data_IF_845651027545
#
_entry.id   IF_845651027545
#
_cell.length_a   1.000
_cell.length_b   1.000
_cell.length_c   1.000
_cell.angle_alpha   90.00
_cell.angle_beta   90.00
_cell.angle_gamma   90.00
#
_symmetry.space_group_name_H-M   'P 1'
#
loop_
_entity.id
_entity.type
_entity.pdbx_description
1 polymer ?
#
# COMPACT_ATOMS: atom_id res chain seq x y z
N UNK A 1 8.17 14.68 -14.49
CA UNK A 1 8.64 14.66 -13.44
C UNK A 1 9.65 13.67 -12.87
N UNK A 2 11.24 13.69 -12.94
CA UNK A 2 11.97 12.35 -12.15
C UNK A 2 12.03 13.14 -10.36
N UNK A 3 11.62 11.92 -9.60
CA UNK A 3 11.93 11.90 -7.92
C UNK A 3 12.98 11.13 -8.35
N UNK A 4 14.01 12.11 -7.72
CA UNK A 4 15.70 11.68 -7.78
C UNK A 4 16.04 11.97 -6.59
N UNK A 5 15.62 11.66 -5.31
CA UNK A 5 15.78 11.51 -4.26
C UNK A 5 14.50 11.83 -3.25
N UNK A 6 14.46 11.95 -2.15
CA UNK A 6 13.49 11.98 -1.41
C UNK A 6 12.42 13.16 -1.36
N UNK A 7 10.85 13.28 -1.64
CA UNK A 7 10.05 14.17 -1.63
C UNK A 7 9.46 14.10 -0.10
N UNK A 8 9.77 15.20 0.37
CA UNK A 8 9.71 15.65 1.87
C UNK A 8 7.96 16.78 1.64
N UNK A 9 7.12 16.59 1.86
CA UNK A 9 5.85 17.40 2.08
C UNK A 9 5.76 17.70 3.44
N UNK A 10 6.17 18.58 4.04
CA UNK A 10 5.98 19.37 5.85
C UNK A 10 4.58 19.41 5.93
N UNK A 11 4.42 19.56 7.13
CA UNK A 11 3.45 20.14 8.06
C UNK A 11 3.09 21.45 7.73
N UNK A 12 2.06 22.01 7.16
CA UNK A 12 0.86 22.77 7.21
C UNK A 12 1.25 23.11 5.50
N UNK A 13 2.05 22.54 4.64
CA UNK A 13 2.49 22.40 3.09
C UNK A 13 1.21 21.55 2.66
N UNK A 14 1.19 22.03 1.17
CA UNK A 14 -0.16 20.81 0.03
C UNK A 14 0.99 20.42 -1.12
N UNK A 15 0.97 19.18 -1.51
CA UNK A 15 1.35 18.49 -2.59
C UNK A 15 0.32 18.11 -3.56
N UNK A 16 -0.25 18.31 -4.82
CA UNK A 16 -0.87 18.06 -5.95
C UNK A 16 -0.18 17.60 -6.53
N UNK A 17 -0.24 16.61 -7.41
CA UNK A 17 -0.20 15.73 -8.65
C UNK A 17 -1.49 16.27 -9.28
N UNK A 18 -1.48 16.51 -10.58
CA UNK A 18 -2.28 16.25 -11.38
C UNK A 18 -2.92 15.18 -12.09
N UNK A 19 -3.84 15.27 -12.87
CA UNK A 19 -4.44 13.96 -13.31
C UNK A 19 -3.04 14.05 -14.74
N UNK A 20 -3.23 12.69 -14.84
CA UNK A 20 -1.82 12.44 -16.02
C UNK A 20 -0.81 12.79 -15.82
N UNK A 21 -0.48 13.36 -14.35
CA UNK A 21 0.86 13.02 -14.03
C UNK A 21 1.87 12.36 -13.98
N UNK A 22 2.83 12.05 -14.54
CA UNK A 22 4.34 10.92 -14.59
C UNK A 22 5.24 11.35 -13.72
N UNK A 23 5.29 10.72 -12.68
CA UNK A 23 6.42 11.00 -11.98
C UNK A 23 7.37 9.67 -11.94
N UNK A 24 8.35 9.42 -12.72
CA UNK A 24 9.77 8.77 -12.66
C UNK A 24 10.60 8.67 -11.69
N UNK A 25 10.27 7.46 -10.57
CA UNK A 25 11.34 7.58 -9.69
C UNK A 25 12.43 6.71 -9.94
N UNK A 26 13.95 7.82 -9.49
CA UNK A 26 14.62 6.92 -9.83
C UNK A 26 15.26 6.22 -8.39
N UNK A 27 15.80 4.85 -8.59
CA UNK A 27 16.15 4.18 -7.27
C UNK A 27 17.55 4.43 -6.87
N UNK A 28 17.41 4.38 -5.02
CA UNK A 28 18.58 4.70 -4.84
C UNK A 28 19.70 3.89 -5.09
N UNK A 29 21.05 4.17 -5.50
CA UNK A 29 22.13 3.59 -5.28
C UNK A 29 22.38 3.31 -4.27
N UNK A 30 22.12 1.72 -3.22
CA UNK A 30 22.83 1.86 -2.08
C UNK A 30 24.29 1.33 -1.90
N UNK A 31 24.66 2.45 -1.38
CA UNK A 31 26.18 2.67 -0.67
C UNK A 31 26.06 3.13 0.93
N UNK A 32 24.50 3.28 1.11
CA UNK A 32 24.56 3.67 2.72
C UNK A 32 24.57 2.59 3.84
N UNK A 33 25.88 2.46 4.54
CA UNK A 33 26.11 1.34 5.98
C UNK A 33 25.60 2.08 6.86
N UNK A 34 24.31 2.77 7.25
CA UNK A 34 23.59 3.24 8.12
C UNK A 34 22.35 2.30 8.65
N UNK A 35 21.70 2.57 10.00
CA UNK A 35 20.93 1.39 10.31
C UNK A 35 19.90 1.01 9.85
N UNK A 36 19.85 -0.48 9.97
CA UNK A 36 19.11 -1.63 9.03
C UNK A 36 17.28 -1.28 9.37
N UNK A 37 16.73 -0.16 9.89
CA UNK A 37 15.50 0.32 9.98
C UNK A 37 15.18 1.69 9.53
N UNK A 38 16.01 2.27 8.60
CA UNK A 38 16.03 3.30 7.91
C UNK A 38 15.95 2.74 6.48
N UNK A 39 15.07 2.76 5.27
CA UNK A 39 15.01 2.25 4.41
C UNK A 39 16.03 3.31 3.09
N UNK A 40 16.90 2.77 2.47
CA UNK A 40 17.94 3.79 2.03
C UNK A 40 17.53 3.65 0.55
N UNK A 41 16.06 3.46 0.20
CA UNK A 41 15.32 4.27 -1.12
C UNK A 41 14.91 5.58 -1.29
N UNK A 42 14.70 5.72 -2.46
CA UNK A 42 13.90 7.13 -2.80
C UNK A 42 12.78 7.07 -2.10
N UNK A 43 12.25 8.10 -1.20
CA UNK A 43 10.58 7.77 -0.90
C UNK A 43 9.71 9.45 -0.63
N UNK A 44 8.24 9.30 -1.05
CA UNK A 44 8.01 10.35 -0.77
C UNK A 44 7.20 10.20 0.85
N UNK A 45 7.72 11.77 1.33
CA UNK A 45 7.44 11.45 2.97
C UNK A 45 6.35 12.72 2.90
N UNK A 46 4.85 12.19 3.18
CA UNK A 46 3.92 12.92 4.01
C UNK A 46 4.02 13.25 5.38
N UNK A 47 4.21 14.38 5.57
CA UNK A 47 3.36 15.43 6.97
C UNK A 47 2.44 16.03 6.78
N UNK A 48 2.51 16.44 5.59
CA UNK A 48 1.03 17.77 5.36
C UNK A 48 -0.47 17.06 4.68
N UNK A 49 -0.51 17.48 3.31
CA UNK A 49 -1.42 16.99 2.96
C UNK A 49 -0.94 16.90 1.28
N UNK A 50 -0.90 15.50 0.97
CA UNK A 50 -0.73 14.81 -0.32
C UNK A 50 -2.36 14.85 -0.89
N UNK A 51 -2.50 15.23 -2.45
CA UNK A 51 -3.56 15.22 -3.36
C UNK A 51 -3.01 13.96 -4.64
N UNK A 52 -3.87 13.46 -4.94
CA UNK A 52 -3.40 12.64 -6.19
C UNK A 52 -4.71 13.00 -6.96
N UNK A 53 -4.66 13.81 -8.28
CA UNK A 53 -5.71 13.59 -8.52
C UNK A 53 -6.38 13.03 -10.08
N UNK A 54 -5.86 12.12 -9.76
CA UNK A 54 -5.77 10.86 -11.40
C UNK A 54 -6.82 10.70 -11.53
N UNK A 55 -7.48 10.23 -12.90
CA UNK A 55 -8.92 9.42 -12.74
C UNK A 55 -8.90 8.26 -14.11
N UNK A 56 -9.91 7.35 -14.75
CA UNK A 56 -9.48 6.59 -15.23
C UNK A 56 -8.72 6.73 -16.76
N UNK A 57 -9.34 8.05 -17.23
CA UNK A 57 -8.64 8.04 -18.56
C UNK A 57 -7.32 8.73 -18.61
N UNK A 58 -7.10 9.27 -17.23
CA UNK A 58 -5.80 10.38 -16.93
C UNK A 58 -5.04 9.86 -15.57
N UNK A 59 -4.74 8.57 -15.37
CA UNK A 59 -4.12 8.38 -14.07
C UNK A 59 -2.80 8.98 -14.07
N UNK A 60 -3.08 9.34 -12.09
CA UNK A 60 -1.39 9.68 -12.28
C UNK A 60 -0.55 8.63 -12.08
N UNK A 61 0.51 8.26 -12.44
CA UNK A 61 1.87 7.08 -12.44
C UNK A 61 2.73 7.41 -11.88
N UNK A 62 3.51 6.49 -10.82
CA UNK A 62 4.34 6.80 -10.42
C UNK A 62 5.13 5.23 -11.10
N UNK A 63 6.20 5.50 -11.90
CA UNK A 63 7.00 4.34 -12.40
C UNK A 63 8.74 4.51 -12.04
N UNK A 64 9.32 3.41 -11.50
CA UNK A 64 10.64 3.23 -11.16
C UNK A 64 11.75 3.54 -12.28
N UNK A 65 12.74 3.87 -12.24
CA UNK A 65 13.42 4.13 -13.38
C UNK A 65 13.92 2.17 -13.63
N UNK A 66 14.57 2.46 -14.73
CA UNK A 66 15.59 1.46 -15.03
C UNK A 66 16.18 1.47 -13.79
N UNK A 67 17.10 0.61 -12.79
CA UNK A 67 18.43 0.18 -12.01
C UNK A 67 19.78 0.14 -13.29
N UNK A 68 20.77 0.94 -12.40
CA UNK A 68 22.18 0.73 -13.44
C UNK A 68 22.28 -0.74 -13.03
N UNK A 69 22.60 -1.45 -11.94
CA UNK A 69 22.72 -2.72 -11.73
C UNK A 69 21.55 -3.55 -11.93
N UNK A 70 21.83 -4.69 -11.89
CA UNK A 70 20.69 -5.92 -12.21
C UNK A 70 20.12 -6.05 -10.48
N UNK A 71 18.91 -6.27 -10.52
CA UNK A 71 17.89 -6.04 -9.20
C UNK A 71 16.85 -6.96 -9.42
N UNK A 72 17.18 -8.42 -8.26
CA UNK A 72 16.06 -9.57 -8.79
C UNK A 72 14.61 -9.12 -9.12
N UNK A 73 14.36 -10.20 -10.17
CA UNK A 73 12.83 -10.15 -9.92
C UNK A 73 12.28 -9.87 -8.87
N UNK A 74 11.16 -9.10 -9.14
CA UNK A 74 10.37 -8.97 -7.63
C UNK A 74 10.91 -8.17 -6.47
N UNK A 75 12.30 -7.58 -6.66
CA UNK A 75 12.14 -6.83 -5.40
C UNK A 75 12.22 -5.84 -5.56
N UNK A 76 11.48 -4.38 -4.38
CA UNK A 76 11.30 -3.24 -4.58
C UNK A 76 12.85 -2.28 -4.92
N UNK A 77 12.14 -1.37 -6.02
CA UNK A 77 13.37 -0.09 -6.34
C UNK A 77 13.22 1.09 -5.59
N UNK A 78 12.49 1.75 -4.81
CA UNK A 78 11.81 2.76 -4.14
C UNK A 78 11.07 2.27 -2.99
N UNK A 79 11.26 3.34 -1.82
CA UNK A 79 10.45 2.89 -0.50
C UNK A 79 8.82 2.82 -0.71
N UNK A 80 8.31 4.14 -1.46
CA UNK A 80 7.10 4.03 -1.69
C UNK A 80 6.56 5.39 -1.20
N UNK A 81 4.96 5.60 -0.90
CA UNK A 81 4.95 7.08 -0.13
C UNK A 81 4.11 6.75 1.27
N UNK A 82 4.56 7.26 2.14
CA UNK A 82 4.57 7.16 3.89
C UNK A 82 4.02 8.15 4.26
N UNK A 83 3.15 8.50 4.74
CA UNK A 83 1.97 9.10 5.45
C UNK A 83 2.14 8.95 6.76
N UNK A 84 2.90 9.80 7.33
CA UNK A 84 3.02 10.06 8.57
C UNK A 84 2.28 10.71 9.81
N UNK A 85 2.69 11.20 10.90
CA UNK A 85 1.70 11.20 11.99
C UNK A 85 1.01 13.16 11.66
N UNK A 86 -0.16 12.80 11.44
CA UNK A 86 -0.99 14.21 11.32
C UNK A 86 -0.62 14.46 9.62
N UNK A 87 -0.80 13.34 8.78
CA UNK A 87 -0.25 13.67 6.95
C UNK A 87 -2.09 13.18 7.07
N UNK A 88 -3.05 14.30 5.73
CA UNK A 88 -3.99 13.47 5.05
C UNK A 88 -3.58 13.95 3.73
N UNK A 89 -4.32 12.88 3.16
CA UNK A 89 -4.18 12.15 1.64
C UNK A 89 -5.73 12.07 1.29
N UNK A 90 -5.46 12.61 -0.03
CA UNK A 90 -6.51 12.32 -1.10
C UNK A 90 -5.79 11.62 -2.30
N UNK A 91 -6.29 10.57 -2.51
CA UNK A 91 -5.58 10.04 -3.40
C UNK A 91 -6.71 9.40 -4.70
N UNK A 92 -7.03 9.44 -5.76
CA UNK A 92 -8.10 9.32 -6.93
C UNK A 92 -7.08 8.69 -8.05
N UNK A 93 -7.47 7.74 -8.85
CA UNK A 93 -7.07 7.25 -10.16
C UNK A 93 -5.64 6.93 -10.52
N UNK A 94 -4.51 6.46 -9.40
CA UNK A 94 -3.12 5.76 -10.11
C UNK A 94 -2.69 4.92 -9.93
N UNK A 95 -1.79 4.67 -10.48
CA UNK A 95 -0.75 3.58 -10.76
C UNK A 95 0.25 4.32 -9.64
N UNK A 96 0.88 2.85 -8.82
CA UNK A 96 1.92 2.79 -7.90
C UNK A 96 2.54 1.71 -8.15
N UNK A 97 4.06 1.65 -8.69
CA UNK A 97 5.04 0.23 -8.72
C UNK A 97 5.96 0.03 -8.62
N UNK A 98 6.22 -1.32 -8.09
CA UNK A 98 7.49 -1.88 -7.76
C UNK A 98 8.16 -1.00 -6.50
N UNK A 99 7.15 -0.57 -5.42
CA UNK A 99 7.71 0.20 -4.25
C UNK A 99 7.53 -1.05 -3.23
N UNK A 100 8.79 -1.08 -2.01
CA UNK A 100 8.74 -1.62 -0.84
C UNK A 100 7.76 -1.82 -0.10
N UNK A 101 7.05 -0.55 0.23
CA UNK A 101 5.52 -0.49 0.81
C UNK A 101 5.04 0.46 -0.06
N UNK A 102 3.70 -0.07 -0.90
CA UNK A 102 2.85 0.84 -1.77
C UNK A 102 2.46 2.00 -1.10
N UNK A 103 1.70 1.94 0.19
CA UNK A 103 1.27 3.06 0.86
C UNK A 103 1.19 2.56 2.29
N UNK A 104 2.41 3.55 2.86
CA UNK A 104 2.65 3.33 4.56
C UNK A 104 1.88 4.49 5.34
N UNK A 105 1.06 3.87 6.40
CA UNK A 105 0.05 4.85 6.84
C UNK A 105 0.21 4.49 8.25
N UNK A 106 0.99 6.17 9.29
CA UNK A 106 0.93 5.85 10.77
C UNK A 106 0.22 6.75 10.80
N UNK A 107 -0.39 6.93 11.87
CA UNK A 107 -1.25 8.03 12.91
C UNK A 107 -1.70 9.11 11.65
N UNK A 108 -2.32 8.68 10.84
CA UNK A 108 -2.68 9.61 9.38
C UNK A 108 -3.91 9.20 8.69
N UNK A 109 -4.54 9.76 7.74
CA UNK A 109 -5.83 9.80 7.22
C UNK A 109 -5.84 9.93 6.15
N UNK A 110 -6.22 8.82 5.25
CA UNK A 110 -6.22 8.65 3.88
C UNK A 110 -7.97 8.23 3.25
N UNK A 111 -8.13 8.63 2.41
CA UNK A 111 -9.02 8.63 1.39
C UNK A 111 -8.93 8.58 0.08
N UNK A 112 -9.30 6.97 -0.62
CA UNK A 112 -8.71 6.30 -1.68
C UNK A 112 -10.02 6.32 -2.53
N UNK A 113 -10.22 6.85 -3.91
CA UNK A 113 -10.83 6.57 -4.55
C UNK A 113 -10.51 5.99 -6.12
N UNK A 114 -10.12 4.34 -6.72
CA UNK A 114 -9.81 4.48 -7.57
C UNK A 114 -8.21 4.14 -7.81
N UNK A 115 -7.67 3.27 -7.52
CA UNK A 115 -6.19 3.00 -8.07
C UNK A 115 -5.35 1.90 -8.09
N UNK A 116 -4.18 1.63 -8.23
CA UNK A 116 -3.73 0.43 -8.52
C UNK A 116 -1.95 0.75 -7.72
N UNK A 117 -2.19 -0.52 -7.46
CA UNK A 117 -0.37 -1.13 -6.48
C UNK A 117 0.08 -1.92 -6.91
N UNK A 118 1.12 -2.12 -7.73
CA UNK A 118 1.21 -3.40 -8.57
C UNK A 118 2.94 -3.56 -8.32
N UNK A 119 3.51 -4.73 -8.39
CA UNK A 119 4.51 -5.32 -8.17
C UNK A 119 5.18 -4.80 -6.28
N UNK A 120 4.21 -4.42 -5.72
CA UNK A 120 4.78 -3.59 -4.33
C UNK A 120 4.89 -5.06 -3.12
N UNK A 121 6.43 -4.67 -2.89
CA UNK A 121 6.56 -6.01 -1.87
C UNK A 121 5.28 -5.80 -0.42
N UNK A 122 4.87 -4.95 0.03
CA UNK A 122 3.48 -4.77 0.67
C UNK A 122 3.22 -3.58 -0.55
N UNK A 123 1.86 -4.53 -0.23
CA UNK A 123 0.46 -3.22 -1.34
C UNK A 123 0.38 -1.92 -0.24
N UNK A 124 -0.04 -2.35 0.85
CA UNK A 124 -0.84 -1.42 1.90
C UNK A 124 -0.22 -1.70 3.35
N UNK A 125 -0.04 -0.67 3.77
CA UNK A 125 0.76 -0.89 5.30
C UNK A 125 0.23 0.05 6.71
N UNK A 126 -1.19 -0.89 7.08
CA UNK A 126 -2.00 0.66 7.91
C UNK A 126 -1.66 -0.09 9.34
N UNK A 127 -0.82 1.09 10.16
CA UNK A 127 -0.53 1.14 11.33
C UNK A 127 -1.11 2.49 12.32
N UNK A 128 -1.27 1.84 13.26
CA UNK A 128 -1.05 3.07 14.77
C UNK A 128 -1.94 3.91 14.34
N UNK A 129 -3.62 4.11 15.02
CA UNK A 129 -3.79 5.55 15.20
C UNK A 129 -4.23 5.74 13.72
N UNK A 130 -4.05 4.95 12.91
CA UNK A 130 -4.45 5.64 11.58
C UNK A 130 -5.64 5.08 10.98
N UNK A 131 -6.39 5.96 10.02
CA UNK A 131 -7.61 5.92 9.08
C UNK A 131 -7.85 5.93 7.82
N UNK A 132 -7.74 4.44 7.44
CA UNK A 132 -7.85 4.51 5.66
C UNK A 132 -9.57 4.22 5.03
N UNK A 133 -9.87 5.17 4.53
CA UNK A 133 -11.43 4.62 3.63
C UNK A 133 -10.81 4.40 2.30
N UNK A 134 -10.88 3.30 1.54
CA UNK A 134 -10.68 3.03 0.23
C UNK A 134 -11.84 2.42 -0.76
N UNK A 135 -11.94 2.57 -2.10
CA UNK A 135 -12.83 2.51 -2.74
C UNK A 135 -12.46 2.11 -3.99
N UNK A 136 -12.96 1.04 -4.37
CA UNK A 136 -11.83 0.59 -5.79
C UNK A 136 -10.77 0.58 -5.83
N UNK A 137 -10.09 -0.08 -5.14
CA UNK A 137 -8.49 -0.22 -4.75
C UNK A 137 -8.47 -1.78 -5.42
N UNK A 138 -7.43 -2.13 -6.22
CA UNK A 138 -6.46 -2.78 -6.95
C UNK A 138 -5.23 -3.38 -6.52
N UNK A 139 -4.58 -3.82 -5.87
CA UNK A 139 -3.66 -4.31 -5.27
C UNK A 139 -3.00 -5.94 -5.88
N UNK A 140 -2.10 -6.07 -6.59
CA UNK A 140 -1.52 -7.24 -7.28
C UNK A 140 -0.20 -7.30 -7.16
N UNK A 141 0.22 -8.35 -7.85
CA UNK A 141 1.86 -8.67 -7.43
C UNK A 141 2.45 -8.20 -5.95
N UNK A 142 3.51 -9.12 -5.21
CA UNK A 142 3.89 -8.76 -4.07
C UNK A 142 3.43 -9.77 -2.94
N UNK A 143 4.52 -9.48 -2.15
CA UNK A 143 4.16 -10.71 -0.82
C UNK A 143 2.96 -10.55 -0.70
N UNK A 144 2.77 -9.19 0.36
CA UNK A 144 1.39 -8.92 1.32
C UNK A 144 0.50 -7.82 0.56
N UNK A 145 -0.27 -8.62 0.65
CA UNK A 145 -1.65 -7.12 -0.03
C UNK A 145 -2.38 -5.99 1.19
N UNK A 146 -2.26 -6.43 1.79
CA UNK A 146 -2.56 -5.36 3.09
C UNK A 146 -2.28 -6.18 4.57
N UNK A 147 -1.93 -4.83 5.09
CA UNK A 147 -1.16 -5.16 6.68
C UNK A 147 -2.22 -4.31 7.49
N UNK A 148 -3.05 -4.51 8.23
CA UNK A 148 -3.80 -3.90 9.42
C UNK A 148 -3.53 -4.13 10.58
N UNK A 149 -2.77 -3.36 11.33
CA UNK A 149 -2.36 -3.89 12.71
C UNK A 149 -2.61 -2.78 13.62
N UNK A 150 -2.74 -2.75 15.10
CA UNK A 150 -2.70 -2.07 16.13
C UNK A 150 -4.35 -1.49 16.26
N UNK A 151 -4.38 -0.38 16.97
CA UNK A 151 -5.97 0.44 16.92
C UNK A 151 -6.50 1.49 15.28
N UNK A 152 -5.31 1.00 14.23
CA UNK A 152 -5.99 1.57 13.05
C UNK A 152 -7.29 0.79 12.38
N UNK A 153 -7.84 1.71 11.52
CA UNK A 153 -9.35 1.77 11.34
C UNK A 153 -9.47 2.03 9.41
N UNK A 154 -9.86 0.31 9.14
CA UNK A 154 -9.95 0.16 7.83
C UNK A 154 -11.40 0.53 7.52
N UNK A 155 -11.38 0.45 6.17
CA UNK A 155 -13.01 0.47 5.54
C UNK A 155 -12.71 0.91 3.98
N UNK A 156 -13.36 -0.51 3.54
CA UNK A 156 -13.18 -1.10 2.08
C UNK A 156 -14.24 -1.35 1.33
N UNK A 157 -14.49 -0.95 0.27
CA UNK A 157 -15.47 -1.21 -0.88
C UNK A 157 -14.87 -1.80 -2.15
N UNK A 158 -15.35 -2.03 -3.03
CA UNK A 158 -15.27 -2.51 -3.97
C UNK A 158 -13.95 -3.21 -4.60
N UNK A 159 -12.78 -3.97 -3.75
CA UNK A 159 -11.25 -3.89 -4.07
C UNK A 159 -11.23 -4.78 -3.70
N UNK A 160 -10.26 -5.27 -4.80
CA UNK A 160 -9.50 -6.61 -4.39
C UNK A 160 -8.20 -6.53 -4.22
N UNK A 161 -7.54 -7.78 -3.96
CA UNK A 161 -6.16 -8.49 -3.92
C UNK A 161 -5.75 -9.33 -3.93
N UNK A 162 -4.77 -9.11 -5.13
CA UNK A 162 -4.90 -10.49 -6.18
C UNK A 162 -3.44 -10.81 -6.44
N UNK A 163 -2.93 -12.37 -6.67
CA UNK A 163 -1.41 -12.54 -7.06
C UNK A 163 -0.72 -12.21 -5.93
N UNK A 164 -0.92 -12.11 -4.80
CA UNK A 164 -0.03 -12.06 -3.63
C UNK A 164 0.89 -13.57 -3.16
N UNK A 165 1.85 -13.18 -2.92
CA UNK A 165 2.98 -14.33 -2.75
C UNK A 165 3.04 -15.07 -1.59
N UNK A 166 2.66 -14.05 -0.62
CA UNK A 166 1.84 -14.65 0.73
C UNK A 166 0.43 -13.94 0.79
N UNK A 167 0.06 -13.19 1.62
CA UNK A 167 -1.46 -13.09 1.97
C UNK A 167 -1.95 -12.05 1.42
N UNK A 168 -3.34 -11.93 0.91
CA UNK A 168 -3.96 -10.72 0.14
C UNK A 168 -4.46 -9.73 1.36
N UNK A 169 -4.88 -10.63 2.84
CA UNK A 169 -5.04 -9.68 3.82
C UNK A 169 -4.16 -9.65 4.94
N UNK A 170 -3.91 -9.69 5.53
CA UNK A 170 -3.34 -9.54 7.26
C UNK A 170 -5.24 -8.49 8.33
N UNK A 171 -5.16 -8.92 8.86
CA UNK A 171 -5.87 -8.29 9.59
C UNK A 171 -5.76 -8.65 11.42
N UNK A 172 -4.73 -7.87 11.58
CA UNK A 172 -4.93 -7.68 13.24
C UNK A 172 -6.36 -7.72 14.05
N UNK A 173 -6.22 -8.55 15.09
CA UNK A 173 -6.97 -8.47 16.29
C UNK A 173 -7.88 -6.69 16.94
N UNK A 174 -6.80 -6.08 16.82
CA UNK A 174 -7.15 -4.48 17.33
C UNK A 174 -7.64 -3.40 16.08
N UNK A 175 -7.00 -3.86 14.78
CA UNK A 175 -7.77 -3.49 13.62
C UNK A 175 -9.24 -3.32 13.93
N UNK A 176 -10.14 -2.46 13.64
CA UNK A 176 -11.39 -2.39 13.57
C UNK A 176 -11.73 -2.09 11.60
N UNK A 177 -12.35 -3.06 11.31
CA UNK A 177 -12.37 -3.21 9.85
C UNK A 177 -13.78 -3.16 9.31
N UNK A 178 -13.93 -2.66 8.15
CA UNK A 178 -15.35 -2.53 7.88
C UNK A 178 -15.07 -2.97 6.35
N UNK A 179 -15.60 -4.20 6.00
CA UNK A 179 -15.66 -4.34 4.16
C UNK A 179 -16.67 -4.69 3.84
N UNK A 180 -16.69 -4.39 2.36
CA UNK A 180 -18.37 -4.26 1.13
C UNK A 180 -17.60 -4.68 0.09
N UNK A 181 -17.95 -5.66 -0.63
CA UNK A 181 -17.61 -6.36 -1.81
C UNK A 181 -15.95 -6.26 -2.09
N UNK A 182 -15.57 -6.56 -0.91
CA UNK A 182 -14.25 -7.31 -1.07
C UNK A 182 -13.74 -8.66 -1.63
N UNK A 183 -12.70 -8.21 -2.46
CA UNK A 183 -12.08 -9.91 -3.06
C UNK A 183 -10.64 -9.82 -3.15
N UNK A 184 -10.05 -11.34 -2.25
CA UNK A 184 -8.88 -11.74 -2.10
C UNK A 184 -9.21 -12.75 -2.91
N UNK A 185 -8.26 -13.12 -4.08
CA UNK A 185 -8.30 -14.32 -5.16
C UNK A 185 -6.56 -14.46 -5.94
N UNK A 186 -6.73 -15.77 -5.69
CA UNK A 186 -5.44 -16.58 -6.13
C UNK A 186 -4.39 -15.52 -5.81
N UNK A 187 -4.03 -15.70 -4.38
CA UNK A 187 -3.28 -15.31 -3.30
C UNK A 187 -2.78 -16.71 -2.60
N UNK A 188 -1.13 -16.79 -2.14
CA UNK A 188 -0.68 -18.44 -1.34
C UNK A 188 -2.10 -17.95 -0.55
N UNK A 189 -2.22 -16.85 0.67
CA UNK A 189 -2.85 -16.85 1.91
C UNK A 189 -4.21 -15.94 1.21
N UNK A 190 -5.36 -16.60 1.50
CA UNK A 190 -6.42 -15.42 1.25
C UNK A 190 -6.74 -14.41 2.05
N UNK A 191 -6.55 -14.72 3.22
CA UNK A 191 -6.78 -13.52 4.57
C UNK A 191 -6.07 -14.78 5.52
N UNK A 192 -5.34 -13.35 6.61
CA UNK A 192 -5.09 -13.74 7.96
C UNK A 192 -5.46 -12.84 9.19
N UNK A 193 -6.56 -13.79 10.46
CA UNK A 193 -7.17 -13.04 10.92
C UNK A 193 -7.14 -13.88 11.82
N UNK A 194 -7.60 -13.06 12.97
CA UNK A 194 -7.51 -14.08 14.65
C UNK A 194 -9.42 -14.01 14.90
N UNK A 195 -10.37 -14.35 14.01
CA UNK A 195 -12.17 -14.60 13.69
C UNK A 195 -11.92 -14.91 12.46
N UNK A 196 -13.27 -16.19 12.75
CA UNK A 196 -13.38 -16.93 11.65
C UNK A 196 -14.56 -16.06 10.45
N UNK A 197 -15.18 -14.75 10.94
CA UNK A 197 -16.35 -14.00 10.18
C UNK A 197 -15.81 -12.99 9.60
N UNK A 198 -15.78 -12.35 7.89
CA UNK A 198 -15.79 -11.14 7.80
C UNK A 198 -16.99 -10.65 6.49
N UNK A 199 -17.95 -9.98 7.07
CA UNK A 199 -18.75 -9.45 6.63
C UNK A 199 -18.29 -8.59 4.99
N UNK A 200 -18.84 -9.07 3.74
CA UNK A 200 -18.22 -8.02 2.50
C UNK A 200 -16.87 -8.58 2.29
N UNK A 201 -16.09 -10.01 2.48
CA UNK A 201 -15.16 -10.49 2.12
C UNK A 201 -15.55 -11.27 1.34
N UNK A 202 -15.22 -11.83 0.07
CA UNK A 202 -15.05 -13.36 -0.87
C UNK A 202 -13.88 -13.35 -0.84
N UNK A 203 -13.60 -14.92 -0.77
CA UNK A 203 -12.25 -15.84 -0.89
C UNK A 203 -12.55 -16.81 -2.34
N UNK A 204 -11.55 -16.37 -3.06
CA UNK A 204 -11.66 -17.07 -4.37
C UNK A 204 -10.63 -17.64 -4.93
N UNK A 205 -10.02 -18.92 -4.89
CA UNK A 205 -9.50 -19.51 -5.80
C UNK A 205 -7.68 -19.49 -4.95
N UNK A 206 -7.89 -19.31 -3.65
CA UNK A 206 -6.68 -18.91 -3.30
C UNK A 206 -5.84 -20.17 -2.74
N UNK A 207 -4.32 -20.48 -2.61
CA UNK A 207 -3.48 -21.94 -2.36
C UNK A 207 -4.20 -22.28 -0.71
N UNK A 208 -4.15 -21.01 -0.21
CA UNK A 208 -4.65 -21.40 1.59
C UNK A 208 -5.92 -20.31 1.99
N UNK A 209 -7.25 -20.46 1.85
CA UNK A 209 -8.19 -19.61 1.51
C UNK A 209 -8.65 -18.30 2.93
N UNK A 210 -7.81 -19.31 4.28
CA UNK A 210 -7.27 -18.88 5.02
C UNK A 210 -6.67 -19.30 6.00
N UNK A 211 -5.92 -18.60 7.07
CA UNK A 211 -5.28 -19.17 8.56
C UNK A 211 -5.49 -18.28 9.17
N UNK A 212 -5.70 -18.61 10.74
CA UNK A 212 -6.17 -17.86 11.85
C UNK A 212 -5.03 -17.65 12.72
N UNK A 213 -4.89 -16.43 13.24
CA UNK A 213 -3.70 -16.51 14.51
C UNK A 213 -3.86 -16.90 15.70
N UNK A 214 -2.93 -17.74 16.47
CA UNK A 214 -3.74 -18.46 17.28
C UNK A 214 -4.10 -19.97 17.22
N UNK A 215 -3.15 -20.95 17.53
CA UNK A 215 -3.60 -22.43 17.98
C UNK A 215 -4.33 -22.42 19.36
N UNK A 216 -5.38 -22.75 18.18
CA UNK A 216 -6.41 -23.36 19.86
C UNK A 216 -7.92 -24.02 18.90
N UNK A 217 -8.10 -25.35 19.14
CA UNK A 217 -8.69 -26.72 18.07
C UNK A 217 -10.14 -25.89 17.92
N UNK A 218 -10.71 -26.45 16.82
CA UNK A 218 -12.26 -25.79 16.27
C UNK A 218 -13.34 -25.98 17.49
#
# INVERSE_FOLDING_TARGET
MVLADDLRIPAGSSLTFAPGSLVWVRPAESTKIFPEYLSSLTEILVYGTLRISGNRQNPVRFLPLQPIDPVADGDPLWAGIELLPGAVASLSGFELRRADVGLLVQQAEVSFSGGRLTGCRYGLLLQEGSRLTAERMDVRQGEVGLFCSGDAVLALSDSSFSLMDEEGLYLDRQCTVRLRQVVSRRNDVGLVAVDHFRPGLTLVDNRLPRLYLGGGAP
#
